data_IF_349824835444
#
_entry.id   IF_349824835444
#
_cell.length_a   1.000
_cell.length_b   1.000
_cell.length_c   1.000
_cell.angle_alpha   90.00
_cell.angle_beta   90.00
_cell.angle_gamma   90.00
#
_symmetry.space_group_name_H-M   'P 1'
#
loop_
_entity.id
_entity.type
_entity.pdbx_description
1 polymer ?
#
# COMPACT_ATOMS: atom_id res chain seq x y z
N UNK A 1 -7.79 -5.56 3.50
CA UNK A 1 -6.72 -6.45 3.27
C UNK A 1 -5.68 -6.34 4.59
N UNK A 2 -4.75 -5.07 3.94
CA UNK A 2 -3.80 -4.80 4.47
C UNK A 2 -4.14 -4.05 5.90
N UNK A 3 -4.90 -3.59 6.30
CA UNK A 3 -5.13 -2.86 7.67
C UNK A 3 -5.76 -4.42 8.34
N UNK A 4 -6.48 -5.25 7.83
CA UNK A 4 -6.81 -6.17 8.52
C UNK A 4 -5.72 -6.92 9.07
N UNK A 5 -4.49 -7.27 8.60
CA UNK A 5 -3.31 -7.74 9.08
C UNK A 5 -2.67 -6.83 10.28
N UNK A 6 -2.86 -5.44 10.07
CA UNK A 6 -1.99 -4.80 10.84
C UNK A 6 -2.67 -4.49 12.29
N UNK A 7 -4.43 -4.39 12.19
CA UNK A 7 -5.05 -3.92 13.56
C UNK A 7 -5.57 -5.43 13.56
N UNK A 8 -5.86 -6.33 13.25
CA UNK A 8 -6.33 -7.82 14.22
C UNK A 8 -5.76 -8.66 14.31
N UNK A 9 -4.86 -8.95 13.02
CA UNK A 9 -3.80 -10.45 13.00
C UNK A 9 -1.98 -9.74 13.31
N UNK A 10 -2.01 -8.40 13.67
CA UNK A 10 -0.65 -7.95 14.27
C UNK A 10 0.38 -8.60 13.02
N UNK A 11 0.24 -9.05 12.00
CA UNK A 11 1.01 -9.73 11.06
C UNK A 11 2.14 -8.65 11.01
N UNK A 12 3.52 -9.22 11.37
CA UNK A 12 5.19 -8.59 11.54
C UNK A 12 5.11 -8.49 9.48
N UNK A 13 5.25 -7.38 9.14
CA UNK A 13 5.91 -7.63 7.95
C UNK A 13 6.47 -5.76 7.59
N UNK A 14 7.27 -6.07 6.56
CA UNK A 14 8.14 -4.45 6.51
C UNK A 14 7.86 -4.01 5.29
N UNK A 15 7.00 -4.51 4.49
CA UNK A 15 6.94 -3.98 2.37
C UNK A 15 5.53 -4.36 1.97
N UNK A 16 5.35 -3.67 1.42
CA UNK A 16 3.64 -4.17 0.75
C UNK A 16 3.79 -4.10 -0.56
N UNK A 17 3.50 -5.45 -1.37
CA UNK A 17 3.42 -5.36 -2.42
C UNK A 17 1.97 -5.21 -3.43
N UNK A 18 1.75 -3.51 -4.81
CA UNK A 18 0.51 -3.77 -4.95
C UNK A 18 0.71 -4.05 -6.30
N UNK A 19 -0.38 -3.74 -6.82
CA UNK A 19 -0.67 -4.22 -7.92
C UNK A 19 -1.11 -3.00 -8.86
N UNK A 20 -0.54 -2.55 -10.11
CA UNK A 20 -1.16 -1.25 -10.92
C UNK A 20 -2.57 -0.63 -10.15
N UNK A 21 -3.41 -1.68 -10.43
CA UNK A 21 -4.65 -1.14 -10.47
C UNK A 21 -5.23 -0.59 -8.83
N UNK A 22 -4.32 -0.80 -7.79
CA UNK A 22 -4.56 0.01 -6.35
C UNK A 22 -3.47 1.18 -6.05
N UNK A 23 -3.12 1.72 -7.25
CA UNK A 23 -1.74 2.89 -6.98
C UNK A 23 -2.84 4.03 -7.02
N UNK A 24 -3.32 3.78 -5.83
CA UNK A 24 -4.10 5.70 -5.32
C UNK A 24 -2.83 5.98 -4.23
N UNK A 25 -3.04 7.40 -4.40
CA UNK A 25 -2.60 8.39 -3.48
C UNK A 25 -2.78 8.17 -2.17
N UNK A 26 -4.17 8.05 -2.19
CA UNK A 26 -5.04 7.89 -0.66
C UNK A 26 -4.55 6.28 -0.28
N UNK A 27 -4.13 5.28 -0.79
CA UNK A 27 -3.64 3.68 -0.28
C UNK A 27 -2.12 3.99 -0.14
N UNK A 28 -1.62 4.81 -0.68
CA UNK A 28 -0.01 4.74 -0.79
C UNK A 28 0.15 5.85 0.79
N UNK A 29 -0.79 6.54 1.04
CA UNK A 29 -0.80 7.40 2.04
C UNK A 29 -0.64 6.70 3.32
N UNK A 30 -1.80 5.80 3.14
CA UNK A 30 -2.05 5.22 4.29
C UNK A 30 -0.75 3.89 5.05
N UNK A 31 -0.29 3.61 3.74
CA UNK A 31 1.14 2.78 4.18
C UNK A 31 2.55 3.40 4.46
N UNK A 32 2.20 4.37 4.10
CA UNK A 32 3.31 5.28 4.69
C UNK A 32 3.28 6.01 5.81
N UNK A 33 2.01 6.69 6.06
CA UNK A 33 1.48 6.79 7.34
C UNK A 33 2.03 5.46 8.69
N UNK A 34 1.32 4.39 7.94
CA UNK A 34 2.06 3.16 9.17
C UNK A 34 3.49 2.74 9.13
N UNK A 35 4.43 3.78 8.46
CA UNK A 35 5.59 3.71 8.51
C UNK A 35 6.01 2.45 7.83
N UNK A 36 5.56 1.84 6.38
CA UNK A 36 5.53 0.18 5.89
C UNK A 36 6.04 0.89 4.75
N UNK A 37 6.91 -0.03 3.61
CA UNK A 37 7.22 0.56 2.72
C UNK A 37 6.41 -0.42 1.72
N UNK A 38 6.40 0.55 0.44
CA UNK A 38 5.51 -0.20 -0.71
C UNK A 38 5.71 0.21 -2.00
N UNK A 39 5.63 -1.08 -2.86
CA UNK A 39 5.91 -0.76 -4.19
C UNK A 39 4.81 -1.16 -5.00
N UNK A 40 4.93 -0.44 -5.80
CA UNK A 40 3.25 -0.37 -6.97
C UNK A 40 4.05 -0.20 -8.33
N UNK A 41 3.81 -0.67 -9.60
CA UNK A 41 3.90 -0.32 -10.91
C UNK A 41 2.66 0.95 -11.30
N UNK A 42 3.43 2.10 -11.45
CA UNK A 42 2.39 2.91 -11.89
C UNK A 42 2.23 2.67 -13.15
N UNK A 43 0.83 2.78 -13.64
CA UNK A 43 0.28 2.90 -14.99
C UNK A 43 0.49 4.23 -15.80
N UNK A 44 0.95 4.17 -16.79
CA UNK A 44 1.43 5.63 -17.83
C UNK A 44 0.04 6.63 -17.79
N UNK A 45 -1.30 5.67 -17.97
CA UNK A 45 -2.42 6.75 -18.05
C UNK A 45 -2.80 7.25 -16.64
N UNK A 46 -1.95 7.21 -15.58
CA UNK A 46 -2.40 7.80 -14.33
C UNK A 46 -2.44 9.68 -14.15
N UNK A 47 -3.84 9.76 -14.76
CA UNK A 47 -3.81 11.32 -14.37
C UNK A 47 -2.75 11.92 -12.92
N UNK A 48 -2.02 13.19 -13.24
CA UNK A 48 -1.20 13.56 -12.32
C UNK A 48 -1.75 14.76 -11.37
#
# INVERSE_FOLDING_TARGET
>A
MMLNAINNKKIPFKTVLMDSWYATQRLMGLIDNDRKNYYCPLKSNRAR
#
